data_IF_929933343343
#
_entry.id   IF_929933343343
#
_cell.length_a   1.000
_cell.length_b   1.000
_cell.length_c   1.000
_cell.angle_alpha   90.00
_cell.angle_beta   90.00
_cell.angle_gamma   90.00
#
_symmetry.space_group_name_H-M   'P 1'
#
loop_
_entity.id
_entity.type
_entity.pdbx_description
1 polymer ?
#
# COMPACT_ATOMS: atom_id res chain seq x y z
N UNK A 1 24.96 11.06 12.82
CA UNK A 1 23.29 12.32 12.87
C UNK A 1 21.93 11.95 12.38
N UNK A 2 21.78 10.94 12.20
CA UNK A 2 20.75 10.26 12.05
C UNK A 2 19.41 10.03 13.16
N UNK A 3 20.55 9.39 14.55
CA UNK A 3 19.67 9.01 15.64
C UNK A 3 18.92 10.35 16.70
N UNK A 4 19.40 11.52 16.49
CA UNK A 4 18.80 12.64 17.37
C UNK A 4 17.79 13.29 16.28
N UNK A 5 17.56 13.04 15.36
CA UNK A 5 16.44 14.34 14.24
C UNK A 5 14.71 13.82 14.54
N UNK A 6 14.70 13.28 15.45
CA UNK A 6 13.62 13.22 16.15
C UNK A 6 13.22 14.23 17.49
N UNK A 7 14.32 14.49 17.89
CA UNK A 7 14.35 15.55 18.99
C UNK A 7 13.40 17.39 18.04
N UNK A 8 14.39 17.28 17.30
CA UNK A 8 14.29 18.32 16.43
C UNK A 8 13.05 18.25 15.82
N UNK A 9 12.06 17.35 15.39
CA UNK A 9 11.39 17.46 14.74
C UNK A 9 10.17 18.45 15.10
N UNK A 10 9.11 18.79 14.21
CA UNK A 10 8.27 20.13 14.24
C UNK A 10 7.08 19.62 13.64
N UNK A 11 5.91 19.47 13.71
CA UNK A 11 4.29 19.72 13.01
C UNK A 11 4.54 20.74 12.21
N UNK A 12 4.50 20.88 10.73
CA UNK A 12 3.91 22.04 10.49
C UNK A 12 3.21 21.45 8.81
N UNK A 13 2.78 22.11 8.18
CA UNK A 13 1.60 21.58 7.39
C UNK A 13 2.08 20.61 6.69
N UNK A 14 3.40 20.94 6.07
CA UNK A 14 4.22 20.38 5.34
C UNK A 14 3.89 18.88 6.02
N UNK A 15 4.64 18.51 7.34
CA UNK A 15 5.31 17.28 7.66
C UNK A 15 3.91 16.64 7.95
N UNK A 16 3.12 17.52 8.42
CA UNK A 16 1.55 16.79 9.03
C UNK A 16 0.58 15.89 7.42
N UNK A 17 0.71 16.84 6.10
CA UNK A 17 0.10 16.35 5.26
C UNK A 17 0.80 14.95 4.79
N UNK A 18 2.46 15.23 4.63
CA UNK A 18 2.96 13.44 3.90
C UNK A 18 3.41 12.85 5.02
N UNK A 19 3.15 12.86 6.27
CA UNK A 19 2.88 11.66 7.07
C UNK A 19 1.39 11.07 7.38
N UNK A 20 0.36 12.26 7.16
CA UNK A 20 -1.09 11.60 6.36
C UNK A 20 -1.21 10.72 5.60
N UNK A 21 -0.30 11.08 4.24
CA UNK A 21 -0.67 10.56 3.37
C UNK A 21 0.10 9.15 3.23
N UNK A 22 1.46 9.23 3.92
CA UNK A 22 2.23 7.97 3.87
C UNK A 22 1.91 6.95 5.15
N UNK A 23 0.82 7.39 6.36
CA UNK A 23 0.44 6.27 7.16
C UNK A 23 -1.40 6.52 6.87
N UNK A 24 -2.11 6.92 6.39
CA UNK A 24 -3.55 6.71 5.94
C UNK A 24 -3.64 6.13 4.43
N UNK A 25 -3.27 7.26 3.95
CA UNK A 25 -3.47 7.34 2.18
C UNK A 25 -3.15 6.11 1.55
N UNK A 26 -1.49 6.05 1.85
CA UNK A 26 -0.98 4.72 1.04
C UNK A 26 -1.14 3.25 1.10
N UNK A 27 -1.48 3.23 2.72
CA UNK A 27 -1.73 2.19 3.03
C UNK A 27 -3.44 1.45 3.10
N UNK A 28 -4.45 2.79 3.13
CA UNK A 28 -5.75 2.19 2.98
C UNK A 28 -5.91 2.12 1.38
N UNK A 29 -5.16 2.64 0.18
CA UNK A 29 -5.33 2.17 -1.37
C UNK A 29 -4.62 0.84 -1.45
N UNK A 30 -3.92 0.67 -1.35
CA UNK A 30 -3.32 -0.75 -1.20
C UNK A 30 -3.88 -1.83 -0.50
N UNK A 31 -4.54 -1.47 1.02
CA UNK A 31 -5.56 -2.52 1.42
C UNK A 31 -6.72 -2.97 0.63
N UNK A 32 -7.60 -1.12 -0.16
CA UNK A 32 -8.51 -1.70 -0.96
C UNK A 32 -8.16 -2.43 -1.93
N UNK A 33 -6.89 -2.40 -3.14
CA UNK A 33 -6.34 -3.47 -4.01
C UNK A 33 -5.96 -4.74 -3.16
N UNK A 34 -5.51 -5.11 -2.37
CA UNK A 34 -5.50 -6.47 -1.86
C UNK A 34 -6.79 -7.00 -1.92
N UNK A 35 -7.49 -6.72 -0.75
CA UNK A 35 -8.79 -7.09 -0.91
C UNK A 35 -9.38 -7.24 -1.67
N UNK A 36 -9.44 -6.31 -2.98
CA UNK A 36 -9.95 -6.53 -4.20
C UNK A 36 -9.69 -7.58 -4.95
N UNK A 37 -8.43 -7.43 -4.94
CA UNK A 37 -7.16 -8.76 -5.61
C UNK A 37 -7.66 -10.07 -5.21
N UNK A 38 -7.65 -10.27 -3.72
CA UNK A 38 -7.39 -11.14 -2.94
C UNK A 38 -8.16 -12.88 -3.29
N UNK A 39 -7.44 -13.09 -3.85
CA UNK A 39 -8.26 -14.53 -4.62
C UNK A 39 -9.11 -14.49 -6.05
N UNK A 40 -8.60 -13.39 -6.43
CA UNK A 40 -9.04 -12.91 -7.86
C UNK A 40 -8.24 -14.19 -8.93
N UNK A 41 -7.07 -14.34 -8.94
CA UNK A 41 -6.17 -14.97 -9.20
C UNK A 41 -5.36 -15.80 -9.17
N UNK A 42 -5.61 -17.06 -10.09
CA UNK A 42 -5.52 -18.71 -10.23
C UNK A 42 -4.34 -18.76 -11.09
N UNK A 43 -3.33 -19.25 -10.76
CA UNK A 43 -2.27 -19.60 -11.40
C UNK A 43 -1.74 -21.03 -11.84
N UNK A 44 -2.46 -21.80 -10.68
CA UNK A 44 -2.01 -22.79 -10.62
C UNK A 44 -2.56 -24.05 -11.85
N UNK A 45 -1.66 -24.70 -12.70
CA UNK A 45 -1.94 -25.33 -13.51
C UNK A 45 -2.24 -24.58 -14.65
N UNK A 46 -2.52 -23.53 -15.20
CA UNK A 46 -2.94 -22.72 -16.09
C UNK A 46 -2.30 -22.63 -17.16
N UNK A 47 -2.19 -23.07 -18.36
CA UNK A 47 -1.83 -22.98 -19.77
C UNK A 47 -2.20 -21.98 -20.52
N UNK A 48 -1.45 -21.49 -21.68
CA UNK A 48 -1.43 -20.72 -22.30
C UNK A 48 -2.97 -20.60 -22.94
N UNK A 49 -3.79 -19.31 -22.89
CA UNK A 49 -5.01 -19.32 -23.24
C UNK A 49 -6.15 -19.82 -22.58
N UNK A 50 -5.59 -20.58 -21.03
CA UNK A 50 -7.00 -20.49 -19.55
C UNK A 50 -6.79 -19.71 -19.33
N UNK A 51 -8.68 -19.28 -18.73
CA UNK A 51 -8.93 -17.86 -17.64
C UNK A 51 -8.40 -18.27 -16.33
N UNK A 52 -7.83 -17.44 -15.92
CA UNK A 52 -7.04 -17.31 -14.76
C UNK A 52 -7.79 -16.45 -13.50
N UNK A 53 -8.54 -15.70 -14.00
CA UNK A 53 -10.08 -15.01 -13.46
C UNK A 53 -10.45 -15.84 -12.76
N UNK A 54 -10.91 -15.98 -11.47
CA UNK A 54 -11.25 -16.94 -10.51
C UNK A 54 -13.08 -16.68 -10.36
N UNK A 55 -13.53 -15.63 -10.70
CA UNK A 55 -14.54 -14.51 -10.58
C UNK A 55 -16.00 -14.67 -11.28
#
# INVERSE_FOLDING_TARGET
>A
MMKTRHHYFRWTPRTARLTFIYVAVVPAIMGYIAYKTDGLWDFRAKRKGDLIYEK
#
